data_IF_741046351863
#
_entry.id   IF_741046351863
#
_cell.length_a   1.000
_cell.length_b   1.000
_cell.length_c   1.000
_cell.angle_alpha   90.00
_cell.angle_beta   90.00
_cell.angle_gamma   90.00
#
_symmetry.space_group_name_H-M   'P 1'
#
loop_
_entity.id
_entity.type
_entity.pdbx_description
1 polymer ?
#
# COMPACT_ATOMS: atom_id res chain seq x y z
N UNK A 1 6.34 17.82 3.41
CA UNK A 1 4.60 17.41 2.54
C UNK A 1 4.12 18.14 1.62
N UNK A 2 4.02 17.95 0.04
CA UNK A 2 3.21 19.26 -0.14
C UNK A 2 2.42 18.55 -1.22
N UNK A 3 1.19 19.19 -0.93
CA UNK A 3 -0.19 19.18 -1.30
C UNK A 3 -0.95 19.74 -2.05
N UNK A 4 -1.17 19.04 -3.42
CA UNK A 4 -1.85 19.33 -4.55
C UNK A 4 -3.36 18.59 -4.90
N UNK A 5 -3.86 19.86 -5.60
CA UNK A 5 -5.25 19.52 -5.85
C UNK A 5 -5.72 18.33 -7.46
N UNK A 6 -5.84 18.01 -8.16
CA UNK A 6 -5.72 17.48 -9.26
C UNK A 6 -5.94 18.33 -10.13
N UNK A 7 -6.51 19.64 -10.03
CA UNK A 7 -6.24 21.18 -11.01
C UNK A 7 -4.73 21.40 -11.14
N UNK A 8 -4.12 21.47 -10.32
CA UNK A 8 -2.93 21.99 -9.83
C UNK A 8 -1.72 20.59 -10.69
N UNK A 9 -1.80 19.64 -10.40
CA UNK A 9 -1.85 18.24 -11.19
C UNK A 9 -1.76 18.38 -12.17
N UNK A 10 -2.92 18.77 -13.16
CA UNK A 10 -3.22 18.58 -14.39
C UNK A 10 -2.90 19.27 -14.92
N UNK A 11 -2.58 20.96 -14.73
CA UNK A 11 -1.61 21.96 -15.06
C UNK A 11 -0.11 21.85 -15.29
N UNK A 12 0.60 21.04 -14.23
CA UNK A 12 1.92 20.89 -13.99
C UNK A 12 2.36 19.87 -14.71
N UNK A 13 1.62 18.52 -15.11
CA UNK A 13 1.80 17.61 -15.78
C UNK A 13 1.57 17.81 -17.06
N UNK A 14 0.91 19.02 -17.62
CA UNK A 14 0.26 19.03 -19.24
C UNK A 14 -0.73 17.93 -19.19
N UNK A 15 -1.62 17.25 -18.40
CA UNK A 15 -2.36 16.30 -18.29
C UNK A 15 -4.08 16.94 -18.00
N UNK A 16 -4.75 15.94 -18.81
CA UNK A 16 -6.22 16.72 -18.94
C UNK A 16 -6.36 16.18 -17.43
N UNK A 17 -7.49 16.71 -16.59
CA UNK A 17 -8.02 16.63 -14.93
C UNK A 17 -8.63 14.76 -15.20
N UNK A 18 -9.34 14.92 -16.00
CA UNK A 18 -9.31 12.93 -15.97
C UNK A 18 -8.80 12.02 -16.34
N UNK A 19 -7.54 12.45 -16.71
CA UNK A 19 -6.50 11.60 -17.05
C UNK A 19 -5.70 11.15 -15.17
N UNK A 20 -5.28 12.89 -14.51
CA UNK A 20 -4.71 12.71 -13.79
C UNK A 20 -5.77 11.98 -12.69
N UNK A 21 -7.17 11.77 -12.39
CA UNK A 21 -7.54 11.46 -11.47
C UNK A 21 -7.63 9.73 -11.56
N UNK A 22 -7.76 9.66 -12.89
CA UNK A 22 -7.40 8.21 -13.09
C UNK A 22 -6.04 7.81 -12.84
N UNK A 23 -5.58 8.14 -13.14
CA UNK A 23 -3.55 7.91 -11.97
C UNK A 23 -3.95 8.27 -10.62
N UNK A 24 -4.10 9.04 -10.19
CA UNK A 24 -4.54 9.63 -8.48
C UNK A 24 -5.08 7.93 -8.12
N UNK A 25 -6.50 7.73 -8.25
CA UNK A 25 -7.01 6.61 -8.03
C UNK A 25 -6.09 4.88 -7.99
N UNK A 26 -5.06 4.84 -9.09
CA UNK A 26 -4.53 3.43 -8.88
C UNK A 26 -3.01 4.09 -8.34
N UNK A 27 -2.90 5.40 -7.83
CA UNK A 27 -1.46 5.30 -6.94
C UNK A 27 -2.61 5.15 -5.39
N UNK A 28 -3.43 5.22 -4.77
CA UNK A 28 -4.62 5.01 -4.19
C UNK A 28 -4.58 4.15 -3.56
N UNK A 29 -5.39 3.37 -4.69
CA UNK A 29 -5.21 2.26 -4.44
C UNK A 29 -4.19 1.17 -4.23
N UNK A 30 -2.76 1.72 -4.51
CA UNK A 30 -1.62 0.88 -4.51
C UNK A 30 -0.99 1.57 -3.20
N UNK A 31 -1.47 2.45 -2.21
CA UNK A 31 -0.73 3.17 -1.07
C UNK A 31 0.02 3.93 -1.18
N UNK A 32 0.20 4.57 -2.15
CA UNK A 32 1.71 5.54 -3.03
C UNK A 32 1.12 6.58 -3.15
N UNK A 33 -0.52 7.05 -2.72
CA UNK A 33 -0.81 8.81 -2.44
C UNK A 33 -2.02 8.90 -1.53
N UNK A 34 -1.94 9.24 -0.60
CA UNK A 34 -3.06 9.81 0.27
C UNK A 34 -4.19 11.25 0.15
N UNK A 35 -4.78 11.17 0.20
CA UNK A 35 -5.89 12.28 0.06
C UNK A 35 -6.24 13.00 1.71
N UNK A 36 -5.68 14.73 1.65
CA UNK A 36 -5.58 15.65 2.82
C UNK A 36 -6.08 16.82 2.49
N UNK A 37 -7.26 17.09 3.13
CA UNK A 37 -8.26 18.46 3.17
C UNK A 37 -8.14 18.39 1.77
N UNK A 38 -8.57 17.17 1.04
CA UNK A 38 -9.79 17.47 -0.31
C UNK A 38 -8.26 17.31 -1.27
N UNK A 39 -6.78 17.19 -1.19
CA UNK A 39 -5.39 17.34 -1.60
C UNK A 39 -4.83 16.16 -1.57
N UNK A 40 -4.11 15.81 -2.58
CA UNK A 40 -3.41 15.04 -3.12
C UNK A 40 -1.66 15.06 -2.42
N UNK A 41 -1.07 13.90 -2.02
CA UNK A 41 0.39 13.80 -1.47
C UNK A 41 0.80 12.82 -1.32
N UNK A 42 2.21 12.43 -2.00
CA UNK A 42 2.93 11.32 -1.63
C UNK A 42 2.58 11.00 -0.28
N UNK A 43 2.81 9.43 -0.32
CA UNK A 43 2.77 8.72 1.27
C UNK A 43 4.37 8.72 1.24
N UNK A 44 4.62 9.88 1.73
CA UNK A 44 6.22 9.54 2.68
C UNK A 44 5.50 8.49 3.30
N UNK A 45 6.53 7.50 3.38
CA UNK A 45 6.75 6.19 4.24
C UNK A 45 5.96 6.11 6.04
N UNK A 46 4.64 5.89 5.73
CA UNK A 46 4.40 6.49 7.05
C UNK A 46 4.26 5.06 7.82
N UNK A 47 4.30 5.34 9.62
CA UNK A 47 4.44 4.60 10.37
C UNK A 47 3.34 3.17 10.24
N UNK A 48 2.20 3.52 9.59
CA UNK A 48 1.02 2.90 9.47
C UNK A 48 1.46 2.00 8.03
N UNK A 49 2.00 2.07 7.08
CA UNK A 49 2.38 1.35 5.98
C UNK A 49 3.30 0.51 6.14
N UNK A 50 4.61 0.89 6.89
CA UNK A 50 5.63 -0.02 8.01
C UNK A 50 4.74 -1.26 8.94
N UNK A 51 4.00 -0.82 9.62
CA UNK A 51 3.24 -1.87 10.74
C UNK A 51 2.52 -2.78 9.42
N UNK A 52 2.20 -2.12 8.69
CA UNK A 52 1.12 -2.86 7.80
C UNK A 52 2.26 -4.43 7.03
N UNK A 53 3.24 -3.86 6.27
CA UNK A 53 3.69 -5.05 5.57
C UNK A 53 4.55 -5.91 6.67
N UNK A 54 5.15 -5.13 8.54
CA UNK A 54 5.62 -5.96 9.39
C UNK A 54 4.53 -6.88 9.56
N UNK A 55 3.04 -6.40 9.82
CA UNK A 55 1.92 -7.35 9.96
C UNK A 55 1.91 -8.91 8.76
N UNK A 56 2.25 -8.37 8.00
CA UNK A 56 1.91 -9.39 6.43
C UNK A 56 3.46 -10.04 6.75
N UNK A 57 4.58 -9.65 6.91
CA UNK A 57 5.65 -10.13 6.90
C UNK A 57 5.58 -11.96 8.13
N UNK A 58 5.02 -11.06 9.47
CA UNK A 58 4.65 -11.95 10.35
C UNK A 58 3.37 -12.77 10.15
N UNK A 59 2.65 -12.73 9.63
CA UNK A 59 1.36 -13.58 9.43
C UNK A 59 1.82 -14.87 8.01
N UNK A 60 2.53 -14.45 6.94
CA UNK A 60 3.52 -15.02 6.38
C UNK A 60 4.25 -16.31 6.74
N UNK A 61 5.29 -15.62 8.19
CA UNK A 61 6.43 -16.90 8.50
C UNK A 61 5.61 -17.55 9.75
N UNK A 62 4.25 -17.30 9.46
CA UNK A 62 3.45 -17.85 10.82
C UNK A 62 2.92 -19.00 10.03
N UNK A 63 2.25 -18.68 8.64
CA UNK A 63 1.54 -19.84 8.27
C UNK A 63 2.76 -20.77 7.50
N UNK A 64 4.17 -20.51 7.25
CA UNK A 64 5.09 -21.34 6.84
C UNK A 64 5.83 -22.19 7.86
N UNK A 65 5.50 -21.93 9.35
CA UNK A 65 5.66 -22.38 10.54
C UNK A 65 4.70 -23.67 10.61
N UNK A 66 3.30 -23.21 10.43
CA UNK A 66 2.42 -23.87 10.72
C UNK A 66 2.36 -25.52 9.84
N UNK A 67 2.56 -24.90 8.62
CA UNK A 67 3.21 -25.60 7.66
C UNK A 67 4.36 -26.96 7.70
N UNK A 68 5.37 -26.67 7.94
CA UNK A 68 6.22 -27.13 8.77
C UNK A 68 6.01 -27.98 9.58
N UNK A 69 5.25 -27.35 10.71
CA UNK A 69 4.66 -28.31 12.31
C UNK A 69 3.96 -28.94 11.21
N UNK A 70 3.20 -29.15 10.50
CA UNK A 70 2.03 -30.34 9.73
C UNK A 70 2.87 -31.24 9.06
N UNK A 71 4.06 -30.58 8.55
CA UNK A 71 4.97 -31.73 8.03
C UNK A 71 5.66 -32.71 9.06
N UNK A 72 6.06 -32.30 10.39
CA UNK A 72 6.36 -33.05 11.40
C UNK A 72 5.52 -33.89 11.98
N UNK A 73 4.38 -33.27 12.05
CA UNK A 73 3.22 -34.19 12.69
C UNK A 73 2.79 -35.38 11.73
N UNK A 74 2.62 -35.43 10.81
CA UNK A 74 2.71 -36.23 9.62
C UNK A 74 3.84 -37.28 9.48
N UNK A 75 4.97 -36.74 9.63
CA UNK A 75 6.32 -37.86 10.05
C UNK A 75 6.32 -38.67 10.88
N UNK A 76 5.78 -38.01 12.53
CA UNK A 76 6.11 -38.20 13.24
C UNK A 76 4.53 -39.13 13.72
N UNK A 77 3.65 -39.24 12.94
CA UNK A 77 2.15 -39.84 13.08
C UNK A 77 1.53 -39.44 14.22
N UNK A 78 1.65 -38.30 14.61
CA UNK A 78 0.88 -37.11 15.79
C UNK A 78 -0.26 -36.26 15.61
#
# INVERSE_FOLDING_TARGET
KKLLSSDELAYKLDLSRATVIHHLEKLISNGLVIIEDGKYALREKNLASTLKKMKQDVLSAYDNLEEIAKEIDKKLQI
#
